data_IF_852788734523
#
_entry.id   IF_852788734523
#
_cell.length_a   1.000
_cell.length_b   1.000
_cell.length_c   1.000
_cell.angle_alpha   90.00
_cell.angle_beta   90.00
_cell.angle_gamma   90.00
#
_symmetry.space_group_name_H-M   'P 1'
#
loop_
_entity.id
_entity.type
_entity.pdbx_description
1 polymer ?
#
# COMPACT_ATOMS: atom_id res chain seq x y z
N UNK A 1 -12.68 6.32 12.38
CA UNK A 1 -12.44 5.96 11.21
C UNK A 1 -12.24 4.90 10.37
N UNK A 2 -10.93 4.26 10.97
CA UNK A 2 -10.13 2.93 10.67
C UNK A 2 -11.46 1.45 11.03
N UNK A 3 -12.11 1.46 11.95
CA UNK A 3 -12.84 0.66 11.58
C UNK A 3 -14.06 0.79 10.51
N UNK A 4 -14.58 1.82 10.51
CA UNK A 4 -15.40 2.21 9.44
C UNK A 4 -14.86 1.87 7.84
N UNK A 5 -13.96 2.01 7.44
CA UNK A 5 -12.72 1.93 6.25
C UNK A 5 -12.67 0.17 6.57
N UNK A 6 -11.98 -0.64 7.24
CA UNK A 6 -12.49 -1.85 7.49
C UNK A 6 -13.60 -2.92 7.16
N UNK A 7 -14.36 -2.12 7.91
CA UNK A 7 -15.72 -3.05 7.71
C UNK A 7 -16.52 -3.07 6.07
N UNK A 8 -16.13 -1.69 5.34
CA UNK A 8 -16.56 -1.50 3.80
C UNK A 8 -15.68 -2.36 3.37
N UNK A 9 -14.07 -2.40 3.54
CA UNK A 9 -13.60 -3.41 2.79
C UNK A 9 -14.13 -4.59 3.20
N UNK A 10 -14.56 -5.41 4.30
CA UNK A 10 -14.74 -6.53 4.24
C UNK A 10 -16.11 -6.62 3.75
N UNK A 11 -17.23 -5.89 3.43
CA UNK A 11 -18.24 -6.02 2.30
C UNK A 11 -17.55 -5.64 1.23
N UNK A 12 -16.74 -5.44 0.52
CA UNK A 12 -16.15 -5.72 -0.81
C UNK A 12 -15.40 -6.55 -0.77
N UNK A 13 -14.98 -7.95 -0.51
CA UNK A 13 -14.52 -9.00 0.00
C UNK A 13 -13.47 -9.16 0.39
N UNK A 14 -12.73 -8.20 1.17
CA UNK A 14 -11.21 -8.61 1.63
C UNK A 14 -11.60 -9.12 3.46
N UNK A 15 -10.20 -9.61 3.05
CA UNK A 15 -10.09 -10.76 4.70
C UNK A 15 -9.75 -9.42 5.42
N UNK A 16 -9.49 -9.25 7.12
CA UNK A 16 -8.96 -7.97 7.90
C UNK A 16 -7.79 -9.04 7.88
N UNK A 17 -6.60 -8.42 7.84
CA UNK A 17 -5.38 -8.96 9.24
C UNK A 17 -5.02 -8.21 9.75
N UNK A 18 -4.63 -9.21 10.88
CA UNK A 18 -3.27 -8.27 11.86
C UNK A 18 -2.11 -8.34 11.69
N UNK A 19 -1.01 -7.86 11.09
CA UNK A 19 -0.13 -7.62 10.96
C UNK A 19 1.29 -7.18 11.86
N UNK A 20 2.55 -8.13 11.55
CA UNK A 20 3.21 -7.39 12.16
C UNK A 20 3.89 -5.79 11.81
N UNK A 21 4.35 -5.31 12.81
CA UNK A 21 5.00 -3.32 12.78
C UNK A 21 6.41 -3.82 12.47
N UNK A 22 7.06 -4.80 12.93
CA UNK A 22 8.08 -5.18 12.04
C UNK A 22 8.73 -6.13 11.63
N UNK A 23 9.78 -6.13 10.49
CA UNK A 23 9.67 -6.81 9.54
C UNK A 23 11.29 -6.82 9.42
N UNK A 24 11.80 -7.92 8.69
CA UNK A 24 13.16 -7.80 8.33
C UNK A 24 13.42 -7.33 7.19
N UNK A 25 14.86 -7.03 6.64
CA UNK A 25 15.27 -6.91 5.29
C UNK A 25 14.70 -7.37 4.27
N UNK A 26 14.74 -8.26 4.04
CA UNK A 26 14.20 -9.53 3.20
C UNK A 26 12.33 -8.90 2.86
N UNK A 27 11.96 -8.87 3.70
CA UNK A 27 10.43 -8.44 3.57
C UNK A 27 10.84 -7.29 3.06
N UNK A 28 11.34 -5.82 3.35
CA UNK A 28 11.04 -4.86 3.03
C UNK A 28 11.99 -5.25 1.36
N UNK A 29 12.92 -5.92 1.13
CA UNK A 29 13.12 -6.45 -0.32
C UNK A 29 12.05 -7.04 -1.27
N UNK A 30 11.40 -7.51 -0.88
CA UNK A 30 10.26 -8.41 -1.40
C UNK A 30 9.11 -7.47 -1.82
N UNK A 31 8.97 -6.41 -1.25
CA UNK A 31 8.39 -5.07 -1.63
C UNK A 31 8.88 -4.00 -2.70
N UNK A 32 10.07 -4.22 -3.04
CA UNK A 32 10.99 -2.86 -3.63
C UNK A 32 11.32 -1.91 -2.40
N UNK A 33 11.09 -1.71 -1.17
CA UNK A 33 11.20 -0.94 -0.61
C UNK A 33 12.54 -0.70 -0.54
N UNK A 34 13.34 -1.98 -0.02
CA UNK A 34 14.66 -1.85 -0.27
C UNK A 34 15.53 -2.35 -1.57
N UNK A 35 16.67 -1.95 -2.13
CA UNK A 35 17.38 -0.75 -1.18
C UNK A 35 17.19 0.60 -1.29
N UNK A 36 15.96 0.93 -2.08
CA UNK A 36 16.03 2.59 -2.42
C UNK A 36 15.58 2.97 -1.77
N UNK A 37 15.17 2.74 -0.71
CA UNK A 37 13.86 4.14 0.52
C UNK A 37 14.60 3.03 1.62
N UNK A 38 15.91 2.53 2.15
CA UNK A 38 16.58 2.31 3.14
C UNK A 38 16.62 3.80 3.67
N UNK A 39 17.43 4.92 3.33
CA UNK A 39 17.55 5.79 4.74
C UNK A 39 15.60 6.63 4.88
N UNK A 40 14.32 6.31 4.10
CA UNK A 40 13.10 6.47 4.92
C UNK A 40 12.80 5.60 5.77
N UNK A 41 13.40 4.86 6.41
CA UNK A 41 13.07 3.79 7.64
C UNK A 41 14.22 3.94 8.69
N UNK A 42 13.39 3.63 9.78
CA UNK A 42 13.62 3.40 11.33
C UNK A 42 14.41 1.73 11.47
N UNK A 43 15.21 1.59 11.15
CA UNK A 43 15.65 0.46 11.39
C UNK A 43 16.38 0.08 12.99
N UNK A 44 16.04 -0.76 13.20
CA UNK A 44 16.37 -1.63 15.29
C UNK A 44 18.04 -1.90 15.10
N UNK A 45 18.85 -1.29 15.84
CA UNK A 45 19.94 -1.00 16.29
C UNK A 45 20.35 -2.53 16.31
N UNK A 46 21.77 -2.77 15.73
CA UNK A 46 22.15 -3.99 15.69
C UNK A 46 21.39 -5.75 15.60
N UNK A 47 20.30 -5.19 14.38
CA UNK A 47 19.19 -6.45 14.36
C UNK A 47 18.95 -6.11 12.64
N UNK A 48 18.68 -7.26 11.95
CA UNK A 48 18.31 -7.02 10.64
C UNK A 48 16.75 -6.50 10.60
N UNK A 49 16.00 -5.91 11.28
CA UNK A 49 14.33 -5.35 11.77
C UNK A 49 14.58 -4.06 11.59
N UNK A 50 13.50 -3.79 10.61
CA UNK A 50 12.66 -2.69 10.28
C UNK A 50 11.76 -2.25 10.54
N UNK A 51 10.76 -0.82 11.29
CA UNK A 51 9.71 -0.56 11.62
C UNK A 51 8.99 -0.27 10.00
N UNK A 52 7.87 -1.14 10.05
CA UNK A 52 6.81 -0.58 8.71
C UNK A 52 6.87 0.34 8.39
N UNK A 53 7.15 0.78 7.25
CA UNK A 53 6.34 1.79 6.50
C UNK A 53 4.96 1.75 5.75
N UNK A 54 4.94 0.71 6.06
CA UNK A 54 3.16 0.25 5.52
C UNK A 54 2.87 -0.71 5.57
N UNK A 55 1.67 -1.54 6.11
CA UNK A 55 1.18 -2.70 6.03
C UNK A 55 1.47 -3.84 4.66
N UNK A 56 1.54 -3.40 3.43
CA UNK A 56 1.79 -3.24 2.33
C UNK A 56 2.97 -4.54 2.66
N UNK A 57 3.91 -4.10 3.02
CA UNK A 57 5.17 -4.92 3.66
C UNK A 57 4.80 -6.36 4.29
N UNK A 58 3.94 -5.98 5.31
CA UNK A 58 3.64 -7.61 5.91
C UNK A 58 2.75 -8.56 4.93
N UNK A 59 2.08 -7.77 4.62
CA UNK A 59 0.94 -8.57 3.88
C UNK A 59 1.37 -9.18 2.53
N UNK A 60 1.93 -8.52 1.80
CA UNK A 60 2.27 -9.38 0.31
C UNK A 60 3.77 -10.14 1.22
N UNK A 61 4.17 -10.08 1.91
CA UNK A 61 5.25 -11.24 2.47
C UNK A 61 4.09 -12.13 3.06
N UNK A 62 3.13 -12.00 3.27
CA UNK A 62 2.40 -13.11 3.98
C UNK A 62 2.25 -14.47 3.23
N UNK A 63 2.41 -14.52 1.65
CA UNK A 63 2.83 -15.51 0.72
C UNK A 63 3.81 -15.84 0.31
N UNK A 64 5.22 -15.02 1.30
CA UNK A 64 6.44 -15.51 0.37
C UNK A 64 7.44 -17.05 0.87
N UNK A 65 7.51 -17.23 -0.54
CA UNK A 65 7.94 -18.51 -0.75
C UNK A 65 7.17 -19.53 -1.30
N UNK A 66 5.69 -19.10 -1.04
CA UNK A 66 4.69 -19.87 -1.31
C UNK A 66 4.02 -20.20 -2.78
N UNK A 67 3.53 -21.42 -2.94
CA UNK A 67 3.12 -21.72 -4.13
C UNK A 67 1.45 -21.90 -3.85
N UNK A 68 0.49 -20.75 -4.34
CA UNK A 68 -0.52 -20.81 -4.46
C UNK A 68 -1.18 -21.65 -4.87
N UNK A 69 -3.07 -21.95 -4.61
CA UNK A 69 -3.67 -22.47 -5.88
C UNK A 69 -4.16 -21.72 -6.37
N UNK A 70 -4.43 -21.56 -7.91
CA UNK A 70 -4.67 -20.76 -8.94
C UNK A 70 -6.25 -20.24 -8.97
N UNK A 71 -6.69 -21.54 -8.14
CA UNK A 71 -8.53 -21.22 -7.78
C UNK A 71 -8.99 -20.41 -7.10
N UNK A 72 -7.80 -20.29 -6.00
CA UNK A 72 -7.94 -19.35 -4.49
C UNK A 72 -8.02 -17.91 -5.25
N UNK A 73 -7.39 -17.39 -6.39
CA UNK A 73 -6.96 -16.13 -6.98
C UNK A 73 -8.35 -15.49 -7.35
N UNK A 74 -8.77 -14.59 -7.71
CA UNK A 74 -7.94 -13.32 -6.41
C UNK A 74 -7.87 -13.37 -5.30
N UNK A 75 -6.97 -13.42 -4.04
CA UNK A 75 -7.13 -13.12 -2.76
C UNK A 75 -7.14 -11.24 -2.30
N UNK A 76 -7.72 -11.21 -1.31
CA UNK A 76 -7.98 -9.99 -1.07
C UNK A 76 -7.81 -9.75 0.26
N UNK A 77 -6.71 -8.88 0.86
CA UNK A 77 -5.95 -8.78 1.99
C UNK A 77 -6.33 -7.16 2.51
N UNK A 78 -6.95 -6.78 3.65
CA UNK A 78 -7.02 -5.30 3.97
C UNK A 78 -6.19 -5.46 5.79
N UNK A 79 -5.53 -4.43 5.80
CA UNK A 79 -4.93 -4.37 7.37
C UNK A 79 -5.13 -2.73 7.42
N UNK A 80 -5.30 -2.78 9.18
CA UNK A 80 -4.97 -1.25 9.42
C UNK A 80 -3.37 -1.67 10.31
N UNK A 81 -2.85 -0.71 10.39
CA UNK A 81 -1.37 0.10 10.98
C UNK A 81 -0.94 1.08 11.41
N UNK A 82 0.32 1.03 12.18
CA UNK A 82 0.08 2.51 12.13
C UNK A 82 1.94 1.98 11.22
N UNK A 83 2.05 2.95 10.64
CA UNK A 83 3.23 3.44 9.45
C UNK A 83 4.39 4.22 9.97
N UNK A 84 6.20 3.54 9.89
CA UNK A 84 6.85 4.51 10.21
C UNK A 84 7.59 5.17 9.01
N UNK A 85 8.10 6.51 8.93
CA UNK A 85 9.15 6.62 8.01
C UNK A 85 9.82 7.96 8.87
N UNK A 86 10.78 8.11 8.58
CA UNK A 86 11.97 8.77 8.52
C UNK A 86 11.79 10.27 7.99
N UNK A 87 11.21 10.28 6.81
CA UNK A 87 11.02 11.54 6.39
C UNK A 87 12.42 12.31 5.54
N UNK A 88 13.21 11.54 5.53
CA UNK A 88 14.98 11.99 5.44
C UNK A 88 14.59 12.87 4.52
N UNK A 89 14.00 12.79 3.44
CA UNK A 89 13.70 13.77 2.35
C UNK A 89 12.88 15.52 2.23
N UNK A 90 12.36 15.06 3.35
CA UNK A 90 11.42 16.35 3.32
C UNK A 90 11.93 17.53 3.84
N UNK A 91 11.43 18.39 3.44
CA UNK A 91 11.59 19.63 4.03
C UNK A 91 10.04 20.68 3.40
N UNK A 92 10.01 21.65 4.50
CA UNK A 92 8.63 22.48 4.17
C UNK A 92 7.47 22.85 5.08
N UNK A 93 6.91 22.85 4.30
CA UNK A 93 5.45 23.75 5.01
C UNK A 93 4.84 22.35 5.71
N UNK A 94 4.44 20.70 4.96
CA UNK A 94 4.04 19.92 5.22
C UNK A 94 4.28 19.44 6.49
N UNK A 95 5.81 19.29 7.01
CA UNK A 95 6.88 18.86 7.94
C UNK A 95 6.06 19.63 9.14
N UNK A 96 5.42 21.07 9.31
CA UNK A 96 5.25 21.56 10.11
C UNK A 96 3.77 21.22 11.16
N UNK A 97 2.90 20.59 10.26
CA UNK A 97 1.61 20.20 10.70
C UNK A 97 1.32 18.99 10.80
N UNK A 98 0.24 18.90 10.33
CA UNK A 98 -0.45 16.98 10.79
C UNK A 98 -0.11 16.61 9.42
N UNK A 99 0.28 17.23 8.56
CA UNK A 99 -0.20 15.68 7.12
C UNK A 99 1.30 15.44 6.90
N UNK A 100 2.28 15.46 7.58
CA UNK A 100 3.45 14.42 7.55
C UNK A 100 4.06 14.36 8.64
N UNK A 101 3.95 13.04 9.17
CA UNK A 101 4.51 12.45 10.65
C UNK A 101 5.53 11.38 10.41
N UNK A 102 5.89 10.86 11.44
CA UNK A 102 7.18 10.05 11.14
C UNK A 102 6.40 8.92 11.76
N UNK A 103 5.08 8.88 12.56
CA UNK A 103 4.28 7.86 12.30
C UNK A 103 2.89 8.26 12.48
N UNK A 104 2.17 7.39 11.30
CA UNK A 104 1.17 7.83 11.61
C UNK A 104 -0.23 6.32 10.91
N UNK A 105 -1.29 6.47 10.99
CA UNK A 105 -1.68 4.88 10.87
C UNK A 105 -2.53 5.14 9.36
N UNK A 106 -2.59 4.06 8.63
CA UNK A 106 -2.59 3.65 7.21
C UNK A 106 -3.55 2.42 7.24
N UNK A 107 -4.92 2.42 6.63
CA UNK A 107 -5.76 1.12 6.10
C UNK A 107 -5.32 0.76 4.42
N UNK A 108 -4.48 -0.32 4.43
CA UNK A 108 -3.86 -1.18 3.49
C UNK A 108 -4.72 -2.20 2.61
N UNK A 109 -4.81 -1.39 1.60
CA UNK A 109 -5.25 -3.28 0.68
C UNK A 109 -4.28 -3.79 -0.28
N UNK A 110 -4.36 -5.11 -0.07
CA UNK A 110 -3.43 -5.88 -0.88
C UNK A 110 -4.32 -7.27 -1.80
N UNK A 111 -4.18 -6.98 -2.76
CA UNK A 111 -4.49 -8.37 -4.26
C UNK A 111 -3.56 -8.82 -4.45
N UNK A 112 -3.66 -10.42 -4.52
CA UNK A 112 -2.98 -10.80 -5.51
C UNK A 112 -3.96 -11.67 -6.48
N UNK A 113 -3.31 -11.47 -7.72
CA UNK A 113 -4.62 -11.86 -8.88
C UNK A 113 -3.35 -12.58 -9.79
N UNK A 114 -4.30 -13.09 -10.88
CA UNK A 114 -3.49 -13.50 -11.88
C UNK A 114 -3.13 -12.87 -12.88
N UNK A 115 -2.19 -12.84 -13.55
CA UNK A 115 -1.73 -11.35 -14.52
C UNK A 115 -2.37 -10.98 -15.60
N UNK A 116 -3.46 -12.06 -15.99
CA UNK A 116 -4.45 -11.65 -16.76
C UNK A 116 -5.76 -10.75 -16.46
N UNK A 117 -5.53 -10.75 -15.14
CA UNK A 117 -6.63 -10.22 -14.20
C UNK A 117 -6.65 -9.12 -13.35
N UNK A 118 -5.26 -8.95 -13.75
CA UNK A 118 -4.58 -7.56 -12.74
C UNK A 118 -4.55 -6.42 -12.64
N UNK A 119 -4.87 -5.86 -14.09
CA UNK A 119 -5.31 -4.61 -14.47
C UNK A 119 -7.06 -4.49 -13.90
N UNK A 120 -7.55 -5.42 -13.96
CA UNK A 120 -8.91 -5.30 -13.73
C UNK A 120 -9.17 -4.89 -12.15
N UNK A 121 -8.51 -6.18 -11.86
CA UNK A 121 -8.18 -5.90 -9.78
C UNK A 121 -7.80 -4.39 -9.68
N UNK A 122 -6.91 -3.86 -10.26
CA UNK A 122 -6.26 -2.28 -10.09
C UNK A 122 -7.89 -1.50 -10.05
N UNK A 123 -8.06 -1.57 -11.19
CA UNK A 123 -9.95 -0.73 -11.37
C UNK A 123 -10.57 -1.07 -10.29
N UNK A 124 -10.94 -2.14 -9.82
CA UNK A 124 -11.53 -2.23 -8.55
C UNK A 124 -11.17 -1.96 -7.27
N UNK A 125 -9.64 -1.78 -7.36
CA UNK A 125 -9.23 -1.87 -5.64
C UNK A 125 -9.45 -0.30 -5.85
N UNK A 126 -9.04 0.50 -7.00
CA UNK A 126 -9.30 2.31 -7.08
C UNK A 126 -11.04 2.77 -6.64
N UNK A 127 -11.59 1.78 -6.61
CA UNK A 127 -13.16 2.01 -6.72
C UNK A 127 -13.88 2.01 -5.38
N UNK A 128 -13.22 0.71 -4.57
CA UNK A 128 -12.92 0.54 -2.90
C UNK A 128 -12.28 1.34 -2.42
N UNK A 129 -11.18 2.61 -2.86
CA UNK A 129 -10.81 3.39 -2.42
C UNK A 129 -12.17 4.54 -2.43
N UNK A 130 -12.23 4.85 -3.77
CA UNK A 130 -13.13 5.86 -4.45
C UNK A 130 -14.64 5.96 -2.74
N UNK A 131 -14.67 4.53 -2.73
CA UNK A 131 -16.30 4.33 -2.26
C UNK A 131 -15.93 5.38 -0.17
N UNK A 132 -14.90 4.80 -0.22
CA UNK A 132 -14.58 5.17 0.89
C UNK A 132 -14.43 7.16 1.09
N UNK A 133 -14.34 7.90 -0.25
CA UNK A 133 -14.42 8.98 0.13
C UNK A 133 -15.71 9.59 -0.34
N UNK A 134 -16.35 8.80 -1.09
CA UNK A 134 -17.57 9.08 -1.22
C UNK A 134 -18.67 9.00 -0.40
N UNK A 135 -18.33 7.93 0.77
CA UNK A 135 -19.16 7.77 1.84
C UNK A 135 -18.92 8.65 2.92
N UNK A 136 -17.69 9.32 2.98
CA UNK A 136 -17.36 10.20 4.06
C UNK A 136 -17.12 12.01 3.11
N UNK A 137 -18.13 11.71 2.25
CA UNK A 137 -18.82 12.74 1.37
C UNK A 137 -17.35 13.98 1.58
N UNK A 138 -16.28 13.38 0.86
CA UNK A 138 -15.31 14.10 0.58
C UNK A 138 -14.77 14.24 -0.63
N UNK A 139 -14.87 15.93 -1.14
CA UNK A 139 -14.42 16.49 -2.57
C UNK A 139 -12.98 15.76 -2.93
N UNK A 140 -12.84 15.07 -4.04
CA UNK A 140 -11.65 14.32 -4.41
C UNK A 140 -11.25 14.50 -5.91
N UNK A 141 -10.37 13.85 -6.42
CA UNK A 141 -10.13 13.26 -7.83
C UNK A 141 -9.40 12.35 -7.77
N UNK A 142 -9.36 11.31 -8.93
CA UNK A 142 -8.39 10.48 -9.43
C UNK A 142 -7.63 10.59 -9.97
N UNK A 143 -6.35 10.54 -10.13
CA UNK A 143 -5.60 11.02 -11.07
C UNK A 143 -4.34 9.60 -11.59
N UNK A 144 -4.50 9.25 -13.22
CA UNK A 144 -3.53 8.64 -13.27
C UNK A 144 -1.67 9.23 -13.69
N UNK A 145 -1.15 8.48 -12.59
CA UNK A 145 0.20 8.83 -12.66
C UNK A 145 0.93 8.76 -14.20
N UNK A 146 1.67 9.58 -14.40
CA UNK A 146 2.97 9.46 -15.37
C UNK A 146 4.13 8.67 -15.06
N UNK A 147 4.79 8.27 -16.09
CA UNK A 147 6.17 6.91 -15.26
C UNK A 147 6.85 8.05 -15.06
N UNK A 148 7.35 9.22 -14.67
CA UNK A 148 8.21 9.87 -13.88
C UNK A 148 7.82 10.15 -12.17
N UNK A 149 6.61 9.81 -12.30
CA UNK A 149 5.84 10.01 -10.84
C UNK A 149 5.26 8.55 -10.15
N UNK A 150 5.59 7.89 -10.16
CA UNK A 150 5.20 6.02 -10.07
C UNK A 150 6.07 5.74 -9.27
N UNK A 151 5.47 5.39 -8.17
CA UNK A 151 6.45 4.47 -7.83
C UNK A 151 7.80 3.22 -8.34
N UNK A 152 8.71 2.85 -7.98
CA UNK A 152 9.73 2.28 -8.33
C UNK A 152 9.60 1.24 -8.76
N UNK A 153 8.23 -0.03 -7.71
CA UNK A 153 7.74 -0.90 -8.34
C UNK A 153 6.37 -1.19 -9.10
N UNK A 154 5.99 0.20 -9.29
CA UNK A 154 4.58 0.03 -9.77
C UNK A 154 4.75 0.21 -12.21
N UNK A 155 4.13 -0.28 -11.91
CA UNK A 155 3.94 -0.40 -13.32
C UNK A 155 2.45 0.36 -13.69
N UNK A 156 1.73 0.50 -12.97
CA UNK A 156 0.31 1.44 -13.56
C UNK A 156 -0.09 2.57 -12.07
N UNK A 157 -0.29 3.27 -11.53
CA UNK A 157 -0.35 3.57 -10.90
C UNK A 157 -1.82 4.94 -10.85
N UNK A 158 -2.72 4.98 -10.07
CA UNK A 158 -4.00 5.97 -9.30
C UNK A 158 -4.00 6.42 -8.36
N UNK A 159 -3.88 7.34 -8.28
CA UNK A 159 -3.91 8.55 -6.73
C UNK A 159 -5.38 8.80 -6.66
N UNK A 160 -5.42 8.90 -4.98
CA UNK A 160 -7.04 9.44 -4.99
C UNK A 160 -6.19 10.77 -4.15
N UNK A 161 -6.17 12.27 -4.68
CA UNK A 161 -6.82 13.39 -4.37
C UNK A 161 -7.82 14.23 -3.48
N UNK A 162 -8.07 14.58 -2.52
CA UNK A 162 -8.73 15.30 -1.78
C UNK A 162 -8.56 16.98 -1.85
N UNK A 163 -9.58 17.14 -1.52
CA UNK A 163 -9.41 18.77 -1.56
C UNK A 163 -9.08 19.38 0.02
N UNK A 164 -8.22 19.99 0.42
CA UNK A 164 -7.56 20.78 1.44
C UNK A 164 -7.93 21.95 1.28
N UNK A 165 -8.56 22.49 1.99
CA UNK A 165 -9.70 23.89 1.99
C UNK A 165 -8.57 25.18 2.42
N UNK A 166 -7.71 24.54 3.28
CA UNK A 166 -6.75 25.42 4.34
C UNK A 166 -5.63 25.64 3.21
N UNK A 167 -5.19 24.99 2.18
CA UNK A 167 -4.17 24.92 1.51
C UNK A 167 -4.82 25.17 -0.13
N UNK A 168 -5.92 25.27 -0.15
CA UNK A 168 -6.33 25.79 -1.41
C UNK A 168 -5.86 24.76 -2.81
N UNK A 169 -5.69 23.40 -2.40
CA UNK A 169 -4.78 22.51 -3.31
C UNK A 169 -5.69 21.16 -3.01
N UNK A 170 -5.56 20.14 -3.93
CA UNK A 170 -5.57 18.63 -4.18
C UNK A 170 -4.38 17.80 -3.16
N UNK A 171 -4.66 17.58 -2.28
CA UNK A 171 -3.28 16.21 -1.66
C UNK A 171 -3.87 14.80 -1.64
N UNK A 172 -2.93 14.27 -2.04
CA UNK A 172 -3.08 12.80 -1.68
C UNK A 172 -3.42 11.68 -0.72
N UNK A 173 -4.34 11.34 -0.60
CA UNK A 173 -5.23 10.72 0.06
C UNK A 173 -4.57 8.85 0.55
N UNK A 174 -4.60 8.25 -1.01
CA UNK A 174 -4.69 7.05 -1.16
C UNK A 174 -3.61 6.90 -2.61
N UNK A 175 -2.96 5.72 -2.52
CA UNK A 175 -2.50 5.40 -4.63
C UNK A 175 -2.51 3.98 -4.35
N UNK A 176 -3.16 3.75 -5.83
CA UNK A 176 -3.75 2.41 -6.17
C UNK A 176 -2.75 1.69 -7.04
N UNK A 177 -1.65 0.85 -7.13
CA UNK A 177 -0.38 0.52 -7.58
C UNK A 177 -1.26 -0.83 -8.51
N UNK A 178 -1.01 -0.97 -9.73
CA UNK A 178 -0.48 -2.58 -10.41
C UNK A 178 1.45 -3.00 -10.49
N UNK A 179 1.95 -4.09 -9.65
CA UNK A 179 3.50 -4.78 -9.50
C UNK A 179 3.37 -5.41 -10.28
N UNK A 180 2.50 -5.53 -11.14
CA UNK A 180 2.49 -6.84 -12.29
C UNK A 180 3.13 -7.83 -11.22
N UNK A 181 4.41 -8.54 -11.80
CA UNK A 181 5.11 -9.68 -11.41
C UNK A 181 6.10 -9.03 -10.43
N UNK A 182 6.31 -7.85 -9.75
CA UNK A 182 7.73 -7.32 -9.51
C UNK A 182 8.12 -7.88 -8.21
N UNK A 183 6.87 -7.30 -7.13
CA UNK A 183 6.84 -7.67 -5.99
C UNK A 183 6.84 -9.39 -5.59
N UNK A 184 5.67 -10.03 -7.01
CA UNK A 184 6.16 -11.51 -6.20
C UNK A 184 7.03 -12.83 -6.75
N UNK A 185 8.02 -11.79 -7.96
CA UNK A 185 9.43 -12.24 -8.44
C UNK A 185 10.28 -12.53 -7.02
N UNK A 186 10.36 -11.22 -6.26
CA UNK A 186 11.20 -10.73 -5.87
C UNK A 186 10.88 -11.78 -3.95
N UNK A 187 9.52 -11.83 -3.88
CA UNK A 187 9.44 -12.73 -2.43
C UNK A 187 8.91 -14.05 -2.72
N UNK A 188 9.33 -14.58 -4.24
CA UNK A 188 8.91 -15.97 -4.36
C UNK A 188 7.46 -16.48 -4.25
N UNK A 189 6.71 -15.28 -4.40
CA UNK A 189 5.22 -15.48 -4.38
C UNK A 189 4.39 -16.45 -5.87
N UNK A 190 4.13 -17.89 -5.67
CA UNK A 190 3.91 -18.17 -7.21
C UNK A 190 2.26 -18.86 -6.91
N UNK A 191 1.87 -19.24 -8.80
CA UNK A 191 0.64 -19.97 -7.78
C UNK A 191 0.96 -21.21 -9.20
N UNK A 192 -0.07 -21.87 -9.31
CA UNK A 192 -0.13 -23.31 -10.26
C UNK A 192 -1.47 -23.06 -10.88
N UNK A 193 -1.19 -22.73 -11.69
CA UNK A 193 -2.42 -22.62 -13.18
C UNK A 193 -2.61 -24.27 -13.20
N UNK A 194 -4.52 -24.74 -13.60
CA UNK A 194 -4.43 -25.94 -14.05
C UNK A 194 -3.85 -26.57 -15.11
#
# INVERSE_FOLDING_TARGET
IYNFMLDEHGKEGYTEVITPYMVNHDSMFGTGNYPKFKDDTFELKDTNYVLIPTAEVPLTNYYRDEILDGKDLPIYFTAMSPSFRSEAGSAGRDTRGLIRLHQFHKVEMVKFAKPEESYEELEKMTANAENILQKLNLPYRVVALSTGDMGFSAAKTYDLEVWIPAQNNYREISSCSNTEDFQARRAQIRYRDE
#
